data_IF_933108481819
#
_entry.id   IF_933108481819
#
_cell.length_a   1.000
_cell.length_b   1.000
_cell.length_c   1.000
_cell.angle_alpha   90.00
_cell.angle_beta   90.00
_cell.angle_gamma   90.00
#
_symmetry.space_group_name_H-M   'P 1'
#
loop_
_entity.id
_entity.type
_entity.pdbx_description
1 polymer ?
#
# COMPACT_ATOMS: atom_id res chain seq x y z
N UNK A 1 10.93 7.51 23.45
CA UNK A 1 9.88 6.55 22.80
C UNK A 1 9.35 7.44 22.05
N UNK A 2 10.32 7.81 20.85
CA UNK A 2 8.83 8.41 20.14
C UNK A 2 8.30 6.64 19.16
N UNK A 3 7.43 7.00 19.31
CA UNK A 3 6.35 6.22 18.86
C UNK A 3 5.95 6.99 17.22
N UNK A 4 6.89 6.55 15.98
CA UNK A 4 6.72 6.76 14.99
C UNK A 4 4.93 6.76 14.92
N UNK A 5 4.10 7.68 14.58
CA UNK A 5 2.74 7.49 14.18
C UNK A 5 2.22 6.52 12.98
N UNK A 6 1.42 5.64 13.51
CA UNK A 6 0.53 4.55 13.34
C UNK A 6 -0.33 5.44 11.76
N UNK A 7 0.93 5.29 10.54
CA UNK A 7 -0.48 6.07 9.07
C UNK A 7 -1.59 5.32 9.30
N UNK A 8 -2.53 5.50 9.63
CA UNK A 8 -3.29 4.36 9.32
C UNK A 8 -4.31 4.69 7.85
N UNK A 9 -4.01 3.69 7.36
CA UNK A 9 -5.05 4.13 5.77
C UNK A 9 -6.21 4.13 6.14
N UNK A 10 -7.34 4.80 5.27
CA UNK A 10 -8.77 4.83 6.23
C UNK A 10 -9.29 4.27 4.98
N UNK A 11 -10.23 3.56 5.22
CA UNK A 11 -11.32 3.20 4.15
C UNK A 11 -11.32 3.45 2.60
N UNK A 12 -11.63 4.53 2.86
CA UNK A 12 -11.92 5.56 1.86
C UNK A 12 -10.32 5.68 1.11
N UNK A 13 -9.21 6.01 1.83
CA UNK A 13 -8.15 5.82 1.09
C UNK A 13 -7.95 4.43 0.15
N UNK A 14 -7.76 3.54 1.06
CA UNK A 14 -7.88 2.18 0.14
C UNK A 14 -8.83 1.94 -1.07
N UNK A 15 -9.91 2.06 -1.15
CA UNK A 15 -10.79 2.11 -1.84
C UNK A 15 -10.15 3.08 -2.70
N UNK A 16 -10.30 4.93 -2.91
CA UNK A 16 -9.55 5.44 -3.99
C UNK A 16 -8.50 4.62 -4.81
N UNK A 17 -7.71 4.21 -4.06
CA UNK A 17 -6.17 3.13 -4.41
C UNK A 17 -6.54 2.33 -5.24
N UNK A 18 -7.44 1.45 -4.90
CA UNK A 18 -8.10 -0.36 -5.67
C UNK A 18 -8.87 0.13 -6.60
N UNK A 19 -9.98 1.67 -7.05
CA UNK A 19 -10.36 2.05 -7.82
C UNK A 19 -9.67 2.41 -8.75
N UNK A 20 -8.57 3.40 -8.62
CA UNK A 20 -7.59 4.07 -9.75
C UNK A 20 -7.07 2.55 -10.46
N UNK A 21 -6.13 1.71 -9.50
CA UNK A 21 -6.08 0.07 -10.46
C UNK A 21 -7.23 -0.40 -11.41
N UNK A 22 -8.48 -0.65 -10.79
CA UNK A 22 -9.48 -0.94 -11.11
C UNK A 22 -9.86 -0.75 -12.62
N UNK A 23 -9.85 0.85 -12.40
CA UNK A 23 -9.75 1.86 -13.87
C UNK A 23 -8.70 1.65 -14.76
N UNK A 24 -8.03 1.28 -14.54
CA UNK A 24 -6.86 0.66 -15.83
C UNK A 24 -5.38 1.67 -15.20
N UNK A 25 -5.81 2.32 -14.39
CA UNK A 25 -4.22 2.38 -13.99
C UNK A 25 -3.03 1.49 -13.47
N UNK A 26 -1.79 1.83 -13.85
CA UNK A 26 -1.04 0.75 -13.40
C UNK A 26 -0.55 0.60 -11.90
N UNK A 27 -0.66 -0.69 -11.12
CA UNK A 27 -0.57 -0.56 -9.77
C UNK A 27 0.93 -0.33 -9.65
N UNK A 28 2.24 0.01 -10.56
CA UNK A 28 3.99 0.42 -10.07
C UNK A 28 3.64 1.93 -10.16
N UNK A 29 2.62 2.82 -10.89
CA UNK A 29 2.45 4.24 -11.26
C UNK A 29 1.69 4.87 -9.91
N UNK A 30 0.57 3.88 -9.38
CA UNK A 30 -0.11 4.07 -8.33
C UNK A 30 0.79 3.44 -6.80
N UNK A 31 1.42 2.49 -7.21
CA UNK A 31 2.79 2.45 -5.98
C UNK A 31 3.48 3.80 -5.33
N UNK A 32 4.16 4.47 -7.08
CA UNK A 32 5.55 5.64 -6.40
C UNK A 32 4.26 6.59 -5.98
N UNK A 33 3.11 6.84 -7.15
CA UNK A 33 2.64 7.96 -6.26
C UNK A 33 1.91 8.27 -5.18
N UNK A 34 1.45 6.78 -4.50
CA UNK A 34 1.50 6.85 -3.06
C UNK A 34 2.65 6.37 -2.19
N UNK A 35 3.82 6.40 -2.25
CA UNK A 35 5.14 6.25 -1.86
C UNK A 35 4.56 4.32 -1.54
N UNK A 36 4.13 3.65 -2.01
CA UNK A 36 3.46 2.78 -1.24
C UNK A 36 4.38 1.37 -1.93
N UNK A 37 4.12 -0.08 -1.59
CA UNK A 37 4.51 -1.19 -2.10
C UNK A 37 3.58 -1.51 -3.30
N UNK A 38 3.85 -1.92 -4.24
CA UNK A 38 2.93 -2.50 -5.61
C UNK A 38 2.22 -3.93 -5.33
N UNK A 39 2.87 -5.16 -4.27
CA UNK A 39 2.69 -5.78 -3.42
C UNK A 39 1.00 -5.40 -2.28
N UNK A 40 1.33 -3.88 -1.81
CA UNK A 40 0.46 -3.79 -0.51
C UNK A 40 -1.01 -3.35 -1.90
N UNK A 41 -0.69 -2.57 -2.43
CA UNK A 41 -1.85 -1.93 -3.48
C UNK A 41 -2.21 -3.82 -3.83
N UNK A 42 -1.94 -4.79 -4.66
CA UNK A 42 -2.50 -5.99 -5.34
C UNK A 42 -3.07 -6.24 -4.46
N UNK A 43 -2.66 -6.67 -2.63
CA UNK A 43 -3.67 -6.91 -1.82
C UNK A 43 -4.83 -6.24 -1.44
N UNK A 44 -4.78 -5.03 -1.44
CA UNK A 44 -5.85 -3.91 -1.72
C UNK A 44 -6.90 -3.87 -2.40
N UNK A 45 -6.33 -4.53 -3.76
CA UNK A 45 -7.48 -4.62 -5.16
C UNK A 45 -7.82 -6.15 -4.90
N UNK A 46 -7.44 -6.99 -4.69
CA UNK A 46 -8.05 -8.34 -4.26
C UNK A 46 -8.88 -8.32 -3.03
N UNK A 47 -8.76 -7.29 -1.90
CA UNK A 47 -9.35 -7.54 -0.72
C UNK A 47 -10.67 -6.78 -1.55
N UNK A 48 -10.97 -5.39 -2.07
CA UNK A 48 -12.01 -4.84 -2.87
C UNK A 48 -12.41 -5.73 -3.44
N UNK A 49 -11.85 -6.19 -4.21
CA UNK A 49 -12.66 -7.07 -4.87
C UNK A 49 -13.85 -8.20 -4.07
N UNK A 50 -13.15 -8.70 -3.59
CA UNK A 50 -13.81 -9.63 -2.50
C UNK A 50 -15.03 -9.12 -1.40
N UNK A 51 -15.00 -8.33 -1.24
CA UNK A 51 -15.88 -6.71 -0.60
C UNK A 51 -15.37 -7.04 0.87
N UNK A 52 -14.00 -7.29 1.20
CA UNK A 52 -13.47 -7.66 2.34
C UNK A 52 -12.24 -6.54 2.62
N UNK A 53 -12.02 -5.21 1.32
CA UNK A 53 -11.33 -4.31 1.85
C UNK A 53 -11.43 -3.58 3.61
N UNK A 54 -12.59 -3.84 3.78
CA UNK A 54 -12.69 -2.54 5.15
C UNK A 54 -12.99 -4.08 6.01
N UNK A 55 -12.84 -5.36 6.05
CA UNK A 55 -13.50 -6.50 6.66
C UNK A 55 -12.45 -6.87 7.78
N UNK A 56 -12.44 -6.90 9.29
CA UNK A 56 -11.91 -7.19 10.39
C UNK A 56 -10.57 -8.49 9.95
N UNK A 57 -9.66 -8.22 9.58
CA UNK A 57 -8.29 -8.69 9.43
C UNK A 57 -7.94 -8.46 7.58
N UNK A 58 -8.33 -7.34 7.28
CA UNK A 58 -7.38 -6.75 6.46
C UNK A 58 -5.85 -6.00 7.32
N UNK A 59 -5.04 -6.69 7.05
CA UNK A 59 -3.67 -6.51 6.81
C UNK A 59 -3.46 -5.05 7.21
N UNK A 60 -3.25 -4.47 8.25
CA UNK A 60 -2.78 -2.90 8.54
C UNK A 60 -1.10 -3.42 7.85
N UNK A 61 -0.67 -2.58 6.66
CA UNK A 61 0.12 -2.64 6.34
C UNK A 61 0.73 -1.40 7.33
N UNK A 62 1.42 -1.68 8.23
CA UNK A 62 1.90 -0.90 9.58
C UNK A 62 3.15 0.28 8.68
N UNK A 63 3.49 1.14 9.13
CA UNK A 63 4.36 1.90 8.64
C UNK A 63 5.49 1.24 8.83
N UNK A 64 5.66 0.49 9.64
CA UNK A 64 7.55 -0.55 9.42
C UNK A 64 7.57 -0.86 8.49
N UNK A 65 6.44 -2.05 7.90
CA UNK A 65 6.43 -2.79 6.88
C UNK A 65 6.85 -1.43 5.42
N UNK A 66 6.18 -0.36 5.42
CA UNK A 66 6.39 0.75 4.82
C UNK A 66 7.82 1.33 4.35
N UNK A 67 8.41 1.55 5.88
CA UNK A 67 9.93 2.00 5.71
C UNK A 67 10.43 0.62 5.30
N UNK A 68 10.67 -0.49 5.81
CA UNK A 68 11.42 -1.45 5.33
C UNK A 68 11.20 -1.79 3.57
N UNK A 69 9.83 -1.56 3.12
CA UNK A 69 9.65 -1.79 1.69
C UNK A 69 10.67 -0.57 0.97
N UNK A 70 10.47 1.01 1.40
CA UNK A 70 11.19 1.82 1.02
C UNK A 70 12.60 1.77 0.62
N UNK A 71 13.07 1.14 2.20
CA UNK A 71 14.57 0.83 2.31
C UNK A 71 14.67 -0.14 1.13
N UNK A 72 14.31 -1.15 0.95
CA UNK A 72 14.69 -2.39 0.21
C UNK A 72 14.41 -1.63 -1.24
N UNK A 73 13.64 -0.54 -1.32
CA UNK A 73 13.10 0.02 -2.95
C UNK A 73 14.75 0.86 -3.12
N UNK A 74 14.83 1.89 -2.10
CA UNK A 74 16.36 2.59 -2.20
C UNK A 74 17.27 2.14 -2.06
N UNK A 75 17.56 0.71 -1.57
CA UNK A 75 18.85 -0.18 -1.83
C UNK A 75 19.43 -0.38 -3.14
N UNK A 76 17.93 -1.47 -3.97
CA UNK A 76 17.67 -1.08 -4.95
C UNK A 76 18.50 -0.51 -6.57
N UNK A 77 18.05 0.93 -5.87
CA UNK A 77 18.96 1.56 -6.68
C UNK A 77 20.06 2.19 -6.76
N UNK A 78 20.58 1.82 -5.50
CA UNK A 78 22.26 2.62 -5.26
C UNK A 78 23.36 1.24 -5.66
N UNK A 79 22.99 0.12 -6.05
CA UNK A 79 23.66 -0.82 -6.16
C UNK A 79 23.49 -1.58 -7.69
N UNK A 80 24.30 -0.85 -8.51
CA UNK A 80 24.55 -0.66 -10.04
C UNK A 80 25.46 0.82 -10.32
#
# INVERSE_FOLDING_TARGET
MFKVPHQVYTAEFKEAAAQRIKDGQGVSAVARELGMSTQTLRNWVKAFEAGKLNGPGAKVVTAEQMELSRLRAENKVSGQ
#
